data_IF_001258280518
#
_entry.id   IF_001258280518
#
_cell.length_a   1.000
_cell.length_b   1.000
_cell.length_c   1.000
_cell.angle_alpha   90.00
_cell.angle_beta   90.00
_cell.angle_gamma   90.00
#
_symmetry.space_group_name_H-M   'P 1'
#
loop_
_entity.id
_entity.type
_entity.pdbx_description
1 polymer ?
#
# COMPACT_ATOMS: atom_id res chain seq x y z
N UNK A 1 -3.82 -2.35 22.78
CA UNK A 1 -3.07 -1.10 22.54
C UNK A 1 -3.10 -1.00 20.88
N UNK A 2 -2.58 -2.10 20.23
CA UNK A 2 -2.30 -1.49 18.69
C UNK A 2 -3.45 -0.94 17.96
N UNK A 3 -4.46 -1.78 18.38
CA UNK A 3 -5.90 -1.34 17.44
C UNK A 3 -6.38 0.60 18.18
N UNK A 4 -5.75 0.61 19.06
CA UNK A 4 -6.23 2.17 19.29
C UNK A 4 -4.94 2.89 18.91
N UNK A 5 -4.12 2.61 18.89
CA UNK A 5 -2.80 3.16 17.54
C UNK A 5 -3.31 3.59 16.00
N UNK A 6 -4.07 2.41 15.57
CA UNK A 6 -4.19 2.67 14.54
C UNK A 6 -5.78 3.12 13.88
N UNK A 7 -6.75 3.35 15.11
CA UNK A 7 -8.58 3.94 15.52
C UNK A 7 -7.53 5.44 15.07
N UNK A 8 -6.48 5.81 16.33
CA UNK A 8 -5.67 7.16 16.25
C UNK A 8 -5.65 7.76 14.72
N UNK A 9 -5.00 6.78 14.01
CA UNK A 9 -4.71 7.22 12.71
C UNK A 9 -5.64 7.63 11.76
N UNK A 10 -6.76 6.91 11.81
CA UNK A 10 -7.82 7.00 11.66
C UNK A 10 -8.34 8.05 11.76
N UNK A 11 -8.50 8.25 12.87
CA UNK A 11 -9.06 9.63 13.09
C UNK A 11 -8.56 11.24 12.88
N UNK A 12 -7.16 11.00 12.54
CA UNK A 12 -6.29 12.17 11.92
C UNK A 12 -6.54 12.04 10.54
N UNK A 13 -7.08 11.25 10.09
CA UNK A 13 -7.08 11.37 7.95
C UNK A 13 -8.74 11.10 8.08
N UNK A 14 -10.12 10.97 8.61
CA UNK A 14 -11.06 11.31 9.08
C UNK A 14 -11.70 11.90 7.80
N UNK A 15 -11.08 13.18 8.12
CA UNK A 15 -11.88 14.05 6.69
C UNK A 15 -11.16 13.97 5.64
N UNK A 16 -10.38 13.37 5.12
CA UNK A 16 -9.67 12.70 3.97
C UNK A 16 -10.34 11.39 3.13
N UNK A 17 -10.49 10.72 4.50
CA UNK A 17 -10.95 9.10 3.79
C UNK A 17 -12.53 9.08 2.97
N UNK A 18 -12.99 10.02 3.60
CA UNK A 18 -13.90 9.96 2.68
C UNK A 18 -14.10 10.00 1.19
N UNK A 19 -13.33 11.20 1.07
CA UNK A 19 -13.29 11.36 -0.51
C UNK A 19 -12.32 10.72 -1.46
N UNK A 20 -11.31 10.29 -0.12
CA UNK A 20 -10.53 8.82 -1.34
C UNK A 20 -11.29 7.80 -1.34
N UNK A 21 -12.50 7.35 -0.23
CA UNK A 21 -12.78 6.10 -0.50
C UNK A 21 -14.07 6.01 -1.86
N UNK A 22 -14.47 7.48 -1.77
CA UNK A 22 -15.52 7.98 -3.05
C UNK A 22 -14.24 8.08 -4.27
N UNK A 23 -13.40 8.18 -4.39
CA UNK A 23 -12.17 7.91 -5.59
C UNK A 23 -11.84 6.42 -5.76
N UNK A 24 -11.87 5.82 -4.88
CA UNK A 24 -11.76 4.53 -4.95
C UNK A 24 -12.51 3.44 -5.74
N UNK A 25 -14.18 4.28 -5.70
CA UNK A 25 -15.31 3.75 -6.42
C UNK A 25 -15.14 3.91 -7.72
N UNK A 26 -14.53 5.25 -8.14
CA UNK A 26 -14.74 5.85 -9.78
C UNK A 26 -13.61 5.65 -10.34
N UNK A 27 -12.11 6.00 -9.66
CA UNK A 27 -11.05 5.78 -10.42
C UNK A 27 -11.03 4.79 -11.33
N UNK A 28 -11.01 3.34 -10.64
CA UNK A 28 -11.17 2.16 -11.59
C UNK A 28 -11.66 2.06 -13.21
N UNK A 29 -13.07 2.45 -12.75
CA UNK A 29 -13.92 2.96 -13.69
C UNK A 29 -13.45 3.60 -15.20
N UNK A 30 -12.66 4.96 -14.64
CA UNK A 30 -12.79 5.95 -15.53
C UNK A 30 -10.99 5.39 -16.24
N UNK A 31 -9.97 5.04 -15.33
CA UNK A 31 -8.96 4.14 -16.07
C UNK A 31 -8.81 2.91 -16.67
N UNK A 32 -10.46 2.65 -16.57
CA UNK A 32 -9.81 0.72 -17.23
C UNK A 32 -10.53 1.42 -19.01
N UNK A 33 -11.44 2.85 -18.92
CA UNK A 33 -11.66 3.23 -19.65
C UNK A 33 -10.92 3.84 -20.98
N UNK A 34 -9.50 4.44 -20.45
CA UNK A 34 -8.73 4.78 -21.08
C UNK A 34 -7.36 4.21 -21.54
N UNK A 35 -7.24 3.01 -20.38
CA UNK A 35 -6.46 1.92 -21.18
C UNK A 35 -6.51 0.48 -21.73
N UNK A 36 -7.79 0.23 -21.81
CA UNK A 36 -8.30 -1.06 -22.44
C UNK A 36 -8.13 -2.18 -22.13
N UNK A 37 -7.17 -2.21 -21.30
CA UNK A 37 -6.58 -3.66 -20.94
C UNK A 37 -6.25 -3.44 -19.37
N UNK A 38 -7.36 -4.33 -18.68
CA UNK A 38 -6.86 -4.48 -17.39
C UNK A 38 -6.88 -4.04 -16.51
N UNK A 39 -8.81 -4.08 -15.76
CA UNK A 39 -8.73 -4.47 -14.28
C UNK A 39 -7.27 -4.50 -13.33
N UNK A 40 -6.34 -4.80 -13.62
CA UNK A 40 -4.78 -4.85 -12.91
C UNK A 40 -4.31 -3.64 -12.71
N UNK A 41 -4.10 -3.14 -13.88
CA UNK A 41 -3.49 -1.95 -14.24
C UNK A 41 -3.85 -0.65 -13.04
N UNK A 42 -5.36 -0.58 -13.50
CA UNK A 42 -6.55 0.78 -13.23
C UNK A 42 -6.60 -0.27 -11.43
N UNK A 43 -6.61 -1.24 -10.75
CA UNK A 43 -7.03 -1.53 -9.22
C UNK A 43 -5.57 -0.93 -8.51
N UNK A 44 -4.35 -1.39 -9.28
CA UNK A 44 -2.97 -1.09 -9.13
C UNK A 44 -2.74 0.14 -8.59
N UNK A 45 -3.30 0.76 -9.90
CA UNK A 45 -2.37 2.97 -9.63
C UNK A 45 -3.69 3.39 -8.76
N UNK A 46 -4.80 2.82 -8.63
CA UNK A 46 -5.51 3.23 -8.00
C UNK A 46 -5.12 2.81 -6.41
N UNK A 47 -4.58 1.80 -5.60
CA UNK A 47 -4.66 1.18 -4.64
C UNK A 47 -3.28 1.89 -4.38
N UNK A 48 -2.42 1.87 -4.89
CA UNK A 48 -0.92 2.86 -4.55
C UNK A 48 -1.24 4.57 -4.24
N UNK A 49 -1.81 4.78 -5.15
CA UNK A 49 -2.34 6.57 -4.97
C UNK A 49 -2.92 6.65 -3.69
N UNK A 50 -3.89 5.81 -3.28
CA UNK A 50 -4.92 6.46 -2.33
C UNK A 50 -4.03 5.81 -1.05
N UNK A 51 -3.24 4.70 -1.06
CA UNK A 51 -2.96 4.27 0.48
C UNK A 51 -1.23 5.76 0.66
N UNK A 52 -0.23 5.84 -0.72
CA UNK A 52 0.28 6.72 -0.44
C UNK A 52 0.10 8.02 0.33
N UNK A 53 -1.50 8.78 -0.44
CA UNK A 53 -2.00 9.87 0.39
C UNK A 53 -2.62 9.57 1.85
N UNK A 54 -3.13 8.52 2.08
CA UNK A 54 -3.44 8.56 2.74
C UNK A 54 -2.19 8.04 4.29
N UNK A 55 -1.07 7.75 4.30
CA UNK A 55 0.09 7.07 4.95
C UNK A 55 0.76 8.64 4.90
N UNK A 56 1.21 9.11 4.09
CA UNK A 56 1.53 10.47 3.55
C UNK A 56 0.92 11.58 4.17
N UNK A 57 -0.37 11.76 4.33
CA UNK A 57 -1.20 12.43 5.53
C UNK A 57 -0.80 11.92 7.14
N UNK A 58 -1.58 11.30 7.30
CA UNK A 58 -1.21 10.83 8.68
C UNK A 58 0.89 10.81 9.31
N UNK A 59 1.83 10.59 8.25
CA UNK A 59 2.86 11.01 8.53
C UNK A 59 3.26 12.33 8.52
N UNK A 60 2.83 13.15 7.80
CA UNK A 60 2.67 14.81 7.89
C UNK A 60 2.28 15.26 9.01
N UNK A 61 1.01 14.80 9.72
CA UNK A 61 0.21 15.12 11.03
C UNK A 61 1.31 14.63 12.26
N UNK A 62 1.82 13.54 12.54
CA UNK A 62 3.14 12.97 13.44
C UNK A 62 4.01 13.99 13.20
N UNK A 63 4.66 13.84 12.23
CA UNK A 63 6.13 15.12 11.64
C UNK A 63 5.34 17.14 12.71
N UNK A 64 4.16 16.77 11.77
CA UNK A 64 4.19 18.41 12.49
C UNK A 64 4.00 18.41 13.88
N UNK A 65 3.08 17.57 14.52
CA UNK A 65 2.54 17.59 15.85
C UNK A 65 3.81 17.11 17.24
N UNK A 66 4.85 16.79 16.42
CA UNK A 66 5.97 15.31 17.21
C UNK A 66 5.37 14.49 17.53
N UNK A 67 4.61 13.71 16.87
CA UNK A 67 3.62 12.56 17.45
C UNK A 67 4.89 11.59 18.24
N UNK A 68 5.88 11.54 17.75
CA UNK A 68 6.98 10.33 18.16
C UNK A 68 6.98 10.76 19.98
N UNK A 69 7.10 11.97 19.37
CA UNK A 69 7.67 12.37 20.81
C UNK A 69 6.43 12.31 22.10
N UNK A 70 5.44 12.78 22.03
CA UNK A 70 4.40 12.76 22.13
C UNK A 70 3.94 11.26 22.88
N UNK A 71 3.82 10.06 21.79
CA UNK A 71 3.88 9.10 22.17
C UNK A 71 4.74 8.63 23.10
N UNK A 72 5.88 8.46 23.61
CA UNK A 72 7.00 8.31 24.16
C UNK A 72 6.53 9.05 26.03
N UNK A 73 5.53 10.30 26.07
CA UNK A 73 5.03 10.25 27.01
C UNK A 73 3.64 9.41 27.74
N UNK A 74 3.42 8.82 26.56
CA UNK A 74 2.01 7.40 26.92
C UNK A 74 2.89 6.17 27.59
N UNK A 75 1.95 5.39 27.88
CA UNK A 75 2.14 3.96 27.99
C UNK A 75 2.40 3.05 26.86
N UNK A 76 2.29 3.65 25.84
CA UNK A 76 2.86 2.96 24.44
C UNK A 76 4.28 2.58 23.83
N UNK A 77 4.14 1.34 23.90
CA UNK A 77 5.93 0.76 23.59
C UNK A 77 6.41 1.74 22.45
N UNK A 78 7.81 1.35 21.86
CA UNK A 78 8.13 1.93 20.32
C UNK A 78 8.03 1.12 19.03
N UNK A 79 7.43 -0.35 20.01
CA UNK A 79 7.34 -1.63 19.01
C UNK A 79 6.29 -1.76 18.65
N UNK A 80 5.02 -0.75 19.41
CA UNK A 80 3.57 -0.95 19.37
C UNK A 80 3.09 0.32 18.15
N UNK A 81 4.06 1.02 18.60
CA UNK A 81 3.67 2.14 17.18
C UNK A 81 3.97 1.82 15.64
N UNK A 82 5.80 1.45 15.63
CA UNK A 82 5.77 0.42 14.42
C UNK A 82 5.05 -0.66 13.81
N UNK A 83 4.68 -1.50 14.51
CA UNK A 83 3.34 -2.44 14.12
C UNK A 83 2.52 -1.44 14.01
N UNK A 84 1.90 -0.94 14.49
CA UNK A 84 0.14 0.02 13.98
C UNK A 84 0.18 0.95 12.65
N UNK A 85 1.81 1.36 11.95
CA UNK A 85 1.88 1.72 10.49
C UNK A 85 1.87 0.25 9.92
N UNK A 86 2.12 -0.72 10.07
CA UNK A 86 1.94 -1.63 9.25
C UNK A 86 0.69 -2.55 9.06
N UNK A 87 0.17 -2.42 10.21
CA UNK A 87 -1.61 -2.64 10.38
C UNK A 87 -2.35 -1.88 9.79
N UNK A 88 -2.05 -0.36 9.97
CA UNK A 88 -2.77 0.32 8.99
C UNK A 88 -2.77 0.20 7.78
N UNK A 89 -1.34 0.30 6.79
CA UNK A 89 -1.75 0.15 5.35
C UNK A 89 -2.35 -1.34 4.94
N UNK A 90 -2.03 -2.32 5.77
CA UNK A 90 -3.08 -3.47 5.80
C UNK A 90 -4.25 -3.33 5.63
N UNK A 91 -4.67 -2.38 6.79
CA UNK A 91 -6.33 -2.36 6.96
C UNK A 91 -6.94 -1.15 5.66
N UNK A 92 -5.87 -0.42 5.13
CA UNK A 92 -6.40 0.60 4.33
C UNK A 92 -6.76 -0.60 2.41
N UNK A 93 -5.78 -1.25 2.57
CA UNK A 93 -5.57 -2.51 1.64
C UNK A 93 -6.81 -3.12 1.37
N UNK A 94 -7.43 -3.84 2.56
CA UNK A 94 -8.76 -4.72 2.48
C UNK A 94 -9.86 -3.93 2.15
N UNK A 95 -9.73 -2.40 3.07
CA UNK A 95 -11.07 -1.26 2.48
C UNK A 95 -10.89 -1.32 1.59
N UNK A 96 -10.05 -0.79 0.31
CA UNK A 96 -9.78 -0.55 -0.88
C UNK A 96 -10.31 -1.88 -1.71
N UNK A 97 -9.70 -3.01 -1.38
CA UNK A 97 -10.37 -4.29 -2.36
C UNK A 97 -11.90 -4.39 -1.85
N UNK A 98 -12.61 -4.36 -0.64
CA UNK A 98 -13.89 -4.33 -0.33
C UNK A 98 -14.39 -3.30 -1.24
N UNK A 99 -14.31 -1.90 -1.44
CA UNK A 99 -14.48 -1.03 -2.35
C UNK A 99 -14.57 -1.51 -3.65
N UNK A 100 -13.64 -1.71 -3.88
CA UNK A 100 -13.76 -2.65 -5.44
C UNK A 100 -14.47 -3.54 -5.70
N UNK A 101 -14.55 -4.70 -5.11
CA UNK A 101 -15.45 -5.65 -5.22
C UNK A 101 -16.94 -4.89 -5.44
N UNK A 102 -17.30 -4.19 -4.45
CA UNK A 102 -18.46 -3.43 -3.89
C UNK A 102 -18.75 -3.02 -5.55
N UNK A 103 -17.86 -2.35 -6.15
CA UNK A 103 -18.02 -1.22 -6.89
C UNK A 103 -17.99 -2.21 -8.34
N UNK A 104 -17.54 -3.33 -8.48
CA UNK A 104 -17.60 -4.60 -9.74
C UNK A 104 -18.79 -5.04 -9.80
N UNK A 105 -19.66 -4.90 -8.67
CA UNK A 105 -21.09 -5.71 -8.61
C UNK A 105 -22.02 -4.41 -9.09
N UNK A 106 -21.71 -3.40 -8.53
CA UNK A 106 -22.72 -1.85 -8.86
C UNK A 106 -22.60 -1.85 -10.91
N UNK A 107 -21.26 -1.83 -11.40
CA UNK A 107 -20.90 -1.47 -12.51
C UNK A 107 -20.51 -2.55 -13.15
N UNK A 108 -21.17 -4.07 -13.39
CA UNK A 108 -20.18 -4.88 -13.87
C UNK A 108 -19.70 -4.88 -15.34
N UNK A 109 -20.20 -3.89 -16.07
CA UNK A 109 -19.69 -3.46 -17.25
C UNK A 109 -18.10 -2.79 -17.79
N UNK A 110 -18.22 -1.92 -16.08
CA UNK A 110 -17.05 -1.02 -16.82
C UNK A 110 -15.93 -1.37 -15.68
N UNK A 111 -16.04 -2.52 -14.95
CA UNK A 111 -14.78 -2.73 -13.84
C UNK A 111 -14.62 -4.93 -14.04
N UNK A 112 -13.45 -5.07 -14.32
CA UNK A 112 -13.03 -6.60 -14.16
C UNK A 112 -13.23 -7.04 -13.18
N UNK A 113 -13.78 -8.42 -12.79
CA UNK A 113 -13.92 -8.84 -11.43
C UNK A 113 -12.43 -9.27 -10.78
N UNK A 114 -12.07 -8.99 -8.76
CA UNK A 114 -10.40 -9.24 -9.20
C UNK A 114 -10.57 -10.50 -9.11
N UNK A 115 -9.43 -10.65 -9.80
CA UNK A 115 -8.70 -12.36 -9.54
C UNK A 115 -7.83 -12.44 -8.37
N UNK A 116 -7.58 -13.95 -7.45
CA UNK A 116 -6.71 -13.77 -6.65
C UNK A 116 -5.21 -13.28 -7.18
N UNK A 117 -4.81 -14.17 -8.59
CA UNK A 117 -3.44 -13.69 -8.72
C UNK A 117 -3.19 -11.99 -9.16
N UNK A 118 -4.48 -11.14 -9.33
CA UNK A 118 -4.47 -9.29 -9.27
C UNK A 118 -4.36 -9.27 -8.23
N UNK A 119 -4.94 -9.46 -7.24
CA UNK A 119 -4.82 -8.78 -5.80
C UNK A 119 -3.36 -9.59 -5.40
N UNK A 120 -3.19 -10.88 -5.02
CA UNK A 120 -1.31 -11.23 -4.91
C UNK A 120 -0.36 -10.28 -5.70
N UNK A 121 -0.57 -10.03 -6.86
CA UNK A 121 0.69 -9.15 -7.57
C UNK A 121 0.34 -7.78 -6.80
N UNK A 122 -1.01 -7.05 -6.56
CA UNK A 122 -1.07 -5.75 -6.02
C UNK A 122 -0.28 -5.80 -4.67
N UNK A 123 -0.63 -7.08 -3.76
CA UNK A 123 -0.33 -6.89 -2.31
C UNK A 123 1.51 -6.74 -2.46
N UNK A 124 1.98 -7.84 -3.92
CA UNK A 124 3.40 -7.85 -3.70
C UNK A 124 3.73 -6.22 -3.85
N UNK A 125 3.48 -5.97 -4.65
CA UNK A 125 4.21 -4.24 -5.25
C UNK A 125 3.58 -3.55 -3.88
N UNK A 126 2.33 -3.26 -3.43
CA UNK A 126 2.54 -2.41 -1.99
C UNK A 126 3.56 -2.95 -1.16
N UNK A 127 3.58 -4.34 -0.63
CA UNK A 127 4.82 -4.26 0.43
C UNK A 127 6.27 -4.38 0.03
N UNK A 128 6.61 -4.21 -1.59
CA UNK A 128 7.80 -3.88 -1.78
C UNK A 128 7.90 -2.45 -1.35
N UNK A 129 6.77 -1.22 -1.83
CA UNK A 129 6.37 -0.26 -2.19
C UNK A 129 6.89 0.78 -0.65
N UNK A 130 5.64 -0.28 0.25
CA UNK A 130 5.51 0.74 1.52
C UNK A 130 6.56 -0.60 2.39
N UNK A 131 7.00 -1.35 1.82
CA UNK A 131 7.89 -2.30 2.54
C UNK A 131 9.19 -1.66 2.54
N UNK A 132 9.35 -0.70 1.23
CA UNK A 132 11.07 0.29 1.61
C UNK A 132 10.81 1.64 1.75
N UNK A 133 9.79 2.31 1.83
CA UNK A 133 9.05 3.60 2.15
C UNK A 133 9.06 3.49 3.88
N UNK A 134 8.57 2.48 4.35
CA UNK A 134 8.21 2.47 5.73
C UNK A 134 9.77 2.89 6.82
N UNK A 135 10.18 2.59 6.41
CA UNK A 135 12.34 1.64 7.17
C UNK A 135 12.90 3.09 6.93
N UNK A 136 12.84 3.51 5.83
CA UNK A 136 13.15 4.94 5.55
C UNK A 136 12.67 5.54 6.04
N UNK A 137 11.68 6.02 5.70
CA UNK A 137 11.19 7.43 6.43
C UNK A 137 11.08 7.34 8.16
N UNK A 138 11.37 5.98 8.94
CA UNK A 138 11.61 5.96 10.16
C UNK A 138 12.97 6.21 10.56
N UNK A 139 13.91 6.23 9.57
CA UNK A 139 15.28 6.49 10.12
C UNK A 139 15.77 7.97 9.24
N UNK A 140 14.89 8.80 8.46
CA UNK A 140 15.49 10.17 8.07
C UNK A 140 14.35 11.29 7.97
N UNK A 141 13.50 10.27 8.38
CA UNK A 141 12.00 11.94 8.93
C UNK A 141 11.31 12.09 7.89
N UNK A 142 10.18 12.17 8.04
CA UNK A 142 9.11 12.37 7.22
C UNK A 142 9.76 13.50 6.17
N UNK A 143 9.76 14.68 6.60
CA UNK A 143 10.61 15.90 6.01
C UNK A 143 11.66 15.50 4.41
N UNK A 144 12.70 14.65 5.07
CA UNK A 144 13.38 14.39 4.12
C UNK A 144 13.39 13.16 3.05
N UNK A 145 12.03 12.44 3.37
CA UNK A 145 11.66 11.29 2.51
C UNK A 145 10.84 11.63 1.73
N UNK A 146 9.92 12.85 1.64
CA UNK A 146 8.72 13.07 1.21
C UNK A 146 8.71 13.41 -0.31
N UNK A 147 9.80 14.13 -0.48
CA UNK A 147 10.32 14.29 -1.79
C UNK A 147 10.58 12.84 -2.83
N UNK A 148 11.64 11.79 -2.09
CA UNK A 148 11.87 10.45 -2.80
C UNK A 148 10.26 10.10 -2.52
N UNK A 149 9.55 9.75 -1.96
CA UNK A 149 8.27 9.13 -1.88
C UNK A 149 7.81 9.46 -2.99
N UNK A 150 7.43 10.29 -3.29
CA UNK A 150 6.63 11.54 -3.99
C UNK A 150 7.27 11.09 -5.27
N UNK A 151 8.47 11.22 -5.97
CA UNK A 151 9.09 10.60 -6.94
C UNK A 151 8.86 9.32 -7.18
N UNK A 152 9.01 8.61 -6.35
CA UNK A 152 9.19 6.88 -6.40
C UNK A 152 7.93 6.59 -6.72
N UNK A 153 6.24 7.46 -6.62
CA UNK A 153 4.91 6.92 -6.70
C UNK A 153 4.56 7.86 -8.09
N UNK A 154 4.70 8.87 -8.35
CA UNK A 154 4.62 9.52 -9.56
C UNK A 154 5.65 8.63 -10.67
N UNK A 155 6.65 8.04 -10.58
CA UNK A 155 7.02 7.45 -11.75
C UNK A 155 6.13 6.17 -11.79
N UNK A 156 5.62 5.60 -10.88
CA UNK A 156 5.05 3.77 -11.11
C UNK A 156 3.82 4.16 -11.70
N UNK A 157 3.29 5.22 -12.04
CA UNK A 157 2.28 4.51 -13.15
C UNK A 157 2.78 4.89 -14.07
N UNK A 158 3.71 5.50 -14.83
CA UNK A 158 4.51 5.20 -15.93
C UNK A 158 5.36 4.45 -16.27
N UNK A 159 6.19 3.80 -14.96
CA UNK A 159 7.10 2.47 -15.00
C UNK A 159 6.38 1.14 -15.23
N UNK A 160 5.12 0.85 -14.35
CA UNK A 160 4.40 -0.37 -14.36
C UNK A 160 3.81 -0.86 -15.73
N UNK A 161 3.13 0.01 -16.63
CA UNK A 161 2.29 -0.70 -17.37
C UNK A 161 3.72 -1.18 -18.63
N UNK A 162 4.83 0.24 -18.37
CA UNK A 162 5.81 -0.64 -19.85
C UNK A 162 6.83 -1.83 -19.14
N UNK A 163 6.77 -2.07 -17.71
CA UNK A 163 7.24 -3.46 -17.36
C UNK A 163 6.04 -4.44 -17.75
N UNK A 164 5.25 -4.49 -17.02
CA UNK A 164 4.36 -4.95 -17.16
C UNK A 164 4.36 -5.51 -18.80
N UNK A 165 4.09 -5.00 -19.93
CA UNK A 165 3.99 -5.16 -21.37
C UNK A 165 5.79 -5.53 -21.76
N UNK A 166 6.40 -5.65 -21.20
CA UNK A 166 7.86 -5.69 -21.34
C UNK A 166 8.46 -7.58 -20.82
N UNK A 167 7.22 -7.87 -19.90
CA UNK A 167 7.67 -8.80 -19.69
C UNK A 167 6.42 -9.90 -20.32
N UNK A 168 5.26 -9.48 -20.30
CA UNK A 168 4.91 -10.37 -21.61
C UNK A 168 5.21 -10.58 -23.30
N UNK A 169 6.16 -9.64 -23.44
CA UNK A 169 6.36 -9.60 -25.05
C UNK A 169 7.69 -10.21 -24.92
N UNK A 170 8.50 -10.31 -24.21
CA UNK A 170 9.91 -11.47 -24.02
C UNK A 170 9.98 -13.01 -23.63
N UNK A 171 8.46 -13.46 -23.64
CA UNK A 171 8.35 -14.50 -23.16
C UNK A 171 9.12 -15.14 -22.19
N UNK A 172 9.70 -14.58 -20.78
CA UNK A 172 10.29 -14.94 -20.07
C UNK A 172 9.54 -16.02 -18.98
N UNK A 173 9.29 -17.20 -20.26
CA UNK A 173 8.57 -18.57 -20.07
C UNK A 173 9.34 -19.60 -18.84
N UNK A 174 9.62 -19.15 -17.10
CA UNK A 174 9.56 -19.38 -16.05
C UNK A 174 8.70 -20.47 -15.84
N UNK A 175 8.81 -21.79 -17.10
CA UNK A 175 8.30 -22.79 -16.83
C UNK A 175 8.20 -23.93 -15.43
N UNK A 176 8.10 -23.08 -14.53
CA UNK A 176 8.10 -23.54 -13.23
C UNK A 176 6.94 -24.02 -13.21
N UNK A 177 6.80 -25.56 -13.70
CA UNK A 177 5.40 -26.15 -13.76
C UNK A 177 4.88 -26.65 -12.61
N UNK A 178 4.81 -25.35 -11.66
CA UNK A 178 3.88 -25.87 -10.34
C UNK A 178 2.18 -25.43 -10.70
N UNK A 179 1.56 -26.35 -9.74
CA UNK A 179 0.09 -26.42 -9.97
C UNK A 179 -0.89 -24.87 -9.58
N UNK A 180 -1.39 -24.82 -10.93
CA UNK A 180 -2.36 -22.92 -10.94
C UNK A 180 -2.64 -22.43 -9.84
N UNK A 181 -2.86 -23.70 -8.80
CA UNK A 181 -2.97 -23.49 -7.30
C UNK A 181 -2.20 -22.45 -6.52
N UNK A 182 -0.85 -22.84 -6.56
CA UNK A 182 0.36 -22.44 -6.42
C UNK A 182 0.75 -21.15 -6.58
N UNK A 183 0.59 -21.20 -8.15
CA UNK A 183 1.05 -20.43 -9.42
C UNK A 183 0.07 -18.51 -8.45
N UNK A 184 -1.09 -19.16 -8.27
CA UNK A 184 -1.77 -17.61 -7.48
C UNK A 184 -1.82 -17.48 -6.44
N UNK A 185 -0.92 -18.00 -5.71
CA UNK A 185 -0.95 -17.92 -4.32
C UNK A 185 0.08 -17.40 -3.84
N UNK A 186 0.85 -17.83 -4.49
CA UNK A 186 2.52 -17.34 -4.45
C UNK A 186 3.15 -15.97 -4.13
N UNK A 187 2.41 -14.82 -4.97
CA UNK A 187 3.02 -13.39 -4.43
C UNK A 187 2.19 -12.92 -3.42
N UNK A 188 1.23 -13.33 -3.03
CA UNK A 188 0.38 -13.23 -1.81
C UNK A 188 1.54 -13.82 -0.25
N UNK A 189 1.73 -15.15 -0.32
CA UNK A 189 2.99 -15.70 0.23
C UNK A 189 4.32 -14.39 0.46
N UNK A 190 4.78 -14.36 -0.76
CA UNK A 190 5.84 -13.36 -0.82
C UNK A 190 6.06 -12.49 -0.29
N UNK A 191 4.99 -11.45 -0.80
CA UNK A 191 4.37 -9.89 -0.13
C UNK A 191 4.06 -9.87 1.52
N UNK A 192 3.80 -11.35 1.78
CA UNK A 192 3.79 -11.06 3.39
C UNK A 192 4.85 -11.89 3.77
N UNK A 193 5.95 -12.24 3.68
CA UNK A 193 7.25 -12.17 3.99
C UNK A 193 8.05 -11.04 4.18
N UNK A 194 7.87 -10.36 2.66
CA UNK A 194 8.53 -8.84 2.44
C UNK A 194 8.11 -8.03 3.36
N UNK A 195 6.72 -8.15 3.82
CA UNK A 195 6.19 -7.28 4.96
C UNK A 195 6.74 -7.56 6.42
N UNK A 196 6.88 -8.62 6.56
CA UNK A 196 7.31 -9.52 7.99
C UNK A 196 8.93 -8.94 7.92
N UNK A 197 9.83 -9.36 7.06
CA UNK A 197 10.97 -8.46 6.81
C UNK A 197 11.29 -7.04 7.09
N UNK A 198 10.72 -6.41 6.60
CA UNK A 198 10.64 -4.69 6.62
C UNK A 198 10.31 -4.67 7.64
N UNK A 199 8.87 -4.97 8.33
CA UNK A 199 8.16 -4.71 10.28
C UNK A 199 9.84 -5.11 10.77
N UNK A 200 10.67 -6.07 11.16
CA UNK A 200 11.55 -6.21 11.96
C UNK A 200 12.67 -5.19 11.45
N UNK A 201 13.09 -4.87 10.47
CA UNK A 201 13.77 -3.73 9.71
C UNK A 201 13.61 -2.38 10.38
N UNK A 202 11.99 -1.89 10.09
CA UNK A 202 11.67 -1.14 10.90
C UNK A 202 11.99 -1.11 12.53
N UNK A 203 11.47 -2.15 13.50
CA UNK A 203 11.67 -2.31 14.53
C UNK A 203 12.76 -1.77 15.25
N UNK A 204 14.36 -2.97 14.03
CA UNK A 204 15.62 -2.18 14.82
C UNK A 204 15.94 -1.00 14.70
N UNK A 205 15.62 -0.31 13.63
CA UNK A 205 15.74 1.02 12.87
C UNK A 205 15.19 2.02 14.33
N UNK A 206 14.13 1.86 14.47
CA UNK A 206 13.78 2.53 15.42
C UNK A 206 13.66 2.72 17.06
N UNK A 207 14.19 1.31 17.39
CA UNK A 207 14.87 1.23 18.71
C UNK A 207 15.98 1.90 18.87
N UNK A 208 16.79 2.04 17.72
CA UNK A 208 17.98 2.83 18.45
C UNK A 208 17.97 4.34 17.92
N UNK A 209 16.81 4.62 17.51
CA UNK A 209 16.27 6.38 17.06
C UNK A 209 16.56 7.10 18.77
N UNK A 210 17.37 8.21 18.61
CA UNK A 210 17.32 9.00 19.82
C UNK A 210 15.96 10.02 19.74
N UNK A 211 14.95 10.36 20.06
CA UNK A 211 13.77 10.85 20.06
C UNK A 211 13.99 12.14 21.14
#
# INVERSE_FOLDING_TARGET
MLINLVIKDFMLIKKYCFVLFVFTAIAPIYISSQIGDGGLVSFLLTTILVEYILFGTVSKFEDKYKGAALLCATPYTRNAFVKAKYLFIFVIFISIVMIHIISSIIVPSGIETLNIHTLGITFLILSILFGTLIPVQFKFGYDKTKLISFFVIFLTPFLLPTLIKGVQSNHISFTITLPQIIQAWAPCFISLVIGVVSMIISLNIYAKKDL
#
